data_IF_676310155178
#
_entry.id   IF_676310155178
#
_cell.length_a   1.000
_cell.length_b   1.000
_cell.length_c   1.000
_cell.angle_alpha   90.00
_cell.angle_beta   90.00
_cell.angle_gamma   90.00
#
_symmetry.space_group_name_H-M   'P 1'
#
loop_
_entity.id
_entity.type
_entity.pdbx_description
1 polymer ?
#
# COMPACT_ATOMS: atom_id res chain seq x y z
N UNK A 1 30.46 -3.96 25.08
CA UNK A 1 29.69 -2.88 24.87
C UNK A 1 29.90 -2.18 23.60
N UNK A 2 30.72 -2.69 22.10
CA UNK A 2 31.07 -1.92 21.23
C UNK A 2 30.24 -2.12 19.94
N UNK A 3 29.11 -3.00 20.15
CA UNK A 3 28.08 -3.79 19.06
C UNK A 3 27.30 -2.91 18.70
N UNK A 4 26.30 -2.00 19.72
CA UNK A 4 24.96 -1.60 19.60
C UNK A 4 25.10 -0.02 18.50
N UNK A 5 26.40 0.59 19.11
CA UNK A 5 26.76 1.81 18.29
C UNK A 5 27.10 1.43 17.19
N UNK A 6 27.55 0.55 16.75
CA UNK A 6 28.21 -0.08 15.00
C UNK A 6 27.28 -0.24 14.07
N UNK A 7 26.01 -1.21 14.70
CA UNK A 7 24.92 -1.40 13.84
C UNK A 7 24.45 -0.03 13.77
N UNK A 8 23.77 0.29 14.82
CA UNK A 8 23.43 2.28 14.55
C UNK A 8 23.91 3.07 13.77
N UNK A 9 25.05 3.12 13.96
CA UNK A 9 25.78 4.02 12.64
C UNK A 9 25.56 2.97 11.26
N UNK A 10 25.78 2.28 11.40
CA UNK A 10 25.26 1.47 9.46
C UNK A 10 23.86 1.96 9.04
N UNK A 11 22.96 1.52 10.11
CA UNK A 11 21.42 1.99 9.89
C UNK A 11 21.52 3.55 9.40
N UNK A 12 22.17 4.13 10.24
CA UNK A 12 22.23 5.49 9.16
C UNK A 12 23.15 6.10 8.50
N UNK A 13 24.08 4.98 7.85
CA UNK A 13 24.46 5.26 6.43
C UNK A 13 23.89 5.55 5.73
N UNK A 14 23.87 6.54 4.90
CA UNK A 14 23.21 6.58 3.23
C UNK A 14 23.31 5.18 2.08
N UNK A 15 23.53 4.35 2.80
CA UNK A 15 23.38 2.83 2.06
C UNK A 15 23.57 1.95 2.92
N UNK A 16 22.56 1.87 3.61
CA UNK A 16 22.47 0.34 4.23
C UNK A 16 22.59 -0.83 4.10
N UNK A 17 23.30 -1.40 4.70
CA UNK A 17 23.43 -2.75 4.11
C UNK A 17 22.56 -4.35 5.18
N UNK A 18 21.89 -5.29 3.88
CA UNK A 18 21.33 -6.45 4.43
C UNK A 18 19.36 -6.03 4.31
N UNK A 19 19.64 -5.17 3.49
CA UNK A 19 18.06 -5.06 3.10
C UNK A 19 16.94 -6.21 2.26
N UNK A 20 16.01 -5.99 2.45
CA UNK A 20 14.81 -7.45 2.30
C UNK A 20 14.35 -7.28 1.20
N UNK A 21 15.23 -8.00 0.01
CA UNK A 21 14.19 -7.81 -1.73
C UNK A 21 12.43 -8.18 -1.59
N UNK A 22 12.28 -9.59 -0.19
CA UNK A 22 10.47 -9.96 -0.37
C UNK A 22 10.03 -8.99 0.48
N UNK A 23 10.59 -8.26 1.67
CA UNK A 23 9.87 -7.07 1.65
C UNK A 23 9.55 -6.19 0.66
N UNK A 24 10.55 -5.71 0.02
CA UNK A 24 9.76 -4.59 -1.35
C UNK A 24 9.16 -5.85 -2.14
N UNK A 25 8.52 -6.98 -2.45
CA UNK A 25 7.99 -7.42 -3.34
C UNK A 25 6.27 -7.73 -2.74
N UNK A 26 6.56 -7.76 -1.24
CA UNK A 26 5.47 -7.88 -0.56
C UNK A 26 4.63 -6.92 -0.86
N UNK A 27 5.47 -5.26 -0.29
CA UNK A 27 4.55 -4.07 -0.63
C UNK A 27 4.13 -4.10 -2.22
N UNK A 28 4.99 -4.24 -3.07
CA UNK A 28 4.54 -4.02 -4.51
C UNK A 28 3.19 -5.01 -4.64
N UNK A 29 3.39 -6.12 -4.40
CA UNK A 29 1.97 -7.00 -4.63
C UNK A 29 0.70 -6.56 -3.74
N UNK A 30 1.27 -6.03 -2.66
CA UNK A 30 0.19 -5.41 -1.74
C UNK A 30 -0.62 -4.09 -2.77
N UNK A 31 0.38 -3.07 -3.46
CA UNK A 31 -0.04 -1.89 -3.77
C UNK A 31 -1.04 -2.47 -4.85
N UNK A 32 -0.72 -3.77 -5.57
CA UNK A 32 -1.22 -4.11 -6.66
C UNK A 32 -2.95 -4.27 -6.33
N UNK A 33 -3.12 -4.97 -5.29
CA UNK A 33 -3.94 -5.74 -4.54
C UNK A 33 -4.83 -4.64 -4.07
N UNK A 34 -4.64 -3.36 -3.59
CA UNK A 34 -4.93 -2.27 -2.73
C UNK A 34 -5.46 -1.25 -3.99
N UNK A 35 -5.10 -1.58 -5.08
CA UNK A 35 -5.03 -0.55 -6.75
C UNK A 35 -6.66 -1.16 -7.32
N UNK A 36 -6.63 -2.65 -7.11
CA UNK A 36 -7.35 -3.45 -8.04
C UNK A 36 -8.94 -3.59 -6.89
N UNK A 37 -8.71 -3.01 -5.49
CA UNK A 37 -9.78 -3.24 -4.81
C UNK A 37 -10.34 -2.22 -4.59
N UNK A 38 -9.84 -0.90 -4.43
CA UNK A 38 -10.03 0.68 -4.51
C UNK A 38 -11.05 0.73 -5.84
N UNK A 39 -10.40 0.25 -7.41
CA UNK A 39 -11.19 0.24 -8.84
C UNK A 39 -12.44 -0.46 -8.28
N UNK A 40 -12.62 -1.36 -7.94
CA UNK A 40 -13.54 -2.65 -8.10
C UNK A 40 -14.63 -1.92 -6.78
N UNK A 41 -14.33 -1.50 -5.98
CA UNK A 41 -15.37 -0.55 -4.79
C UNK A 41 -15.92 0.47 -5.37
N UNK A 42 -15.05 1.70 -6.11
CA UNK A 42 -15.96 2.18 -6.72
C UNK A 42 -16.52 2.22 -7.84
N UNK A 43 -16.25 1.35 -8.49
CA UNK A 43 -16.97 0.87 -9.93
C UNK A 43 -17.91 0.02 -9.71
N UNK A 44 -18.58 -0.60 -8.50
CA UNK A 44 -18.94 -1.63 -8.74
C UNK A 44 -20.23 -0.90 -8.01
N UNK A 45 -20.97 0.31 -7.62
CA UNK A 45 -21.73 1.14 -7.97
C UNK A 45 -23.34 1.52 -9.29
N UNK A 46 -21.99 0.93 -10.03
CA UNK A 46 -23.28 0.30 -11.73
C UNK A 46 -23.78 -0.64 -11.41
N UNK A 47 -23.17 -1.93 -10.65
CA UNK A 47 -23.67 -3.28 -11.09
C UNK A 47 -24.75 -3.02 -9.89
N UNK A 48 -25.70 -4.52 -10.50
CA UNK A 48 -26.53 -5.32 -9.76
C UNK A 48 -26.42 -5.42 -8.32
N UNK A 49 -25.02 -5.98 -7.98
CA UNK A 49 -24.65 -6.92 -6.82
C UNK A 49 -23.85 -6.02 -6.49
N UNK A 50 -23.61 -4.27 -6.51
CA UNK A 50 -22.76 -3.36 -6.18
C UNK A 50 -21.97 -3.62 -4.74
N UNK A 51 -23.30 -3.98 -4.04
CA UNK A 51 -23.32 -3.62 -2.58
C UNK A 51 -22.37 -4.63 -1.82
N UNK A 52 -22.86 -5.79 -2.63
CA UNK A 52 -22.07 -7.22 -2.02
C UNK A 52 -20.91 -7.66 -2.28
N UNK A 53 -20.78 -6.94 -3.77
CA UNK A 53 -19.13 -6.87 -4.60
C UNK A 53 -18.15 -5.85 -3.39
N UNK A 54 -18.92 -4.46 -2.67
CA UNK A 54 -18.18 -3.81 -2.40
C UNK A 54 -17.69 -4.25 -0.83
N UNK A 55 -18.73 -5.09 0.12
CA UNK A 55 -18.40 -5.86 1.28
C UNK A 55 -16.80 -6.48 1.23
N UNK A 56 -17.65 -7.28 0.31
CA UNK A 56 -16.34 -8.39 0.10
C UNK A 56 -14.60 -7.61 -0.74
N UNK A 57 -14.89 -7.09 -1.17
CA UNK A 57 -13.64 -5.82 -1.53
C UNK A 57 -13.38 -5.87 -0.51
N UNK A 58 -13.94 -4.92 0.17
CA UNK A 58 -13.83 -4.47 1.91
C UNK A 58 -12.79 -5.27 2.60
N UNK A 59 -14.21 -6.62 3.13
CA UNK A 59 -13.19 -8.06 3.75
C UNK A 59 -11.71 -8.03 2.71
N UNK A 60 -11.32 -8.60 1.71
CA UNK A 60 -10.57 -8.70 1.34
C UNK A 60 -9.10 -7.80 1.38
N UNK A 61 -9.88 -6.36 1.32
CA UNK A 61 -8.88 -5.29 2.01
C UNK A 61 -8.23 -5.20 3.08
N UNK A 62 -8.71 -5.89 4.27
CA UNK A 62 -8.24 -5.77 5.01
C UNK A 62 -7.82 -7.07 5.72
N UNK A 63 -8.17 -7.98 4.81
CA UNK A 63 -7.15 -8.99 4.89
C UNK A 63 -5.72 -9.15 4.45
N UNK A 64 -5.88 -8.67 3.22
CA UNK A 64 -4.61 -8.18 2.68
C UNK A 64 -3.79 -7.05 3.39
N UNK A 65 -4.00 -5.77 3.90
CA UNK A 65 -3.30 -5.52 5.04
C UNK A 65 -2.96 -6.53 6.45
N UNK A 66 -3.62 -7.53 6.62
CA UNK A 66 -3.27 -8.29 8.05
C UNK A 66 -2.25 -9.04 7.45
N UNK A 67 -2.22 -9.65 6.27
CA UNK A 67 -1.48 -10.86 5.56
C UNK A 67 -0.56 -9.93 5.23
N UNK A 68 -0.01 -9.08 4.49
CA UNK A 68 1.23 -8.06 4.45
C UNK A 68 2.07 -7.51 5.87
N UNK A 69 1.04 -7.17 7.10
CA UNK A 69 1.62 -6.56 8.42
C UNK A 69 2.39 -7.35 8.63
N UNK A 70 1.51 -9.08 8.86
CA UNK A 70 2.27 -10.37 9.24
C UNK A 70 3.69 -10.42 8.35
N UNK A 71 3.43 -10.59 6.79
CA UNK A 71 4.43 -10.48 6.28
C UNK A 71 6.10 -10.04 6.37
N UNK A 72 5.53 -8.52 6.48
CA UNK A 72 6.41 -7.38 6.72
C UNK A 72 7.16 -7.86 7.90
N UNK A 73 6.09 -8.23 8.99
CA UNK A 73 7.06 -8.60 10.57
C UNK A 73 7.88 -9.76 10.44
N UNK A 74 7.81 -10.85 10.04
CA UNK A 74 8.47 -11.52 9.39
C UNK A 74 9.64 -11.72 8.55
N UNK A 75 9.47 -10.96 7.56
CA UNK A 75 10.47 -10.15 6.82
C UNK A 75 11.42 -8.81 7.00
N UNK A 76 11.29 -8.19 8.21
CA UNK A 76 11.71 -6.94 8.47
C UNK A 76 13.39 -7.15 9.01
N UNK A 77 13.73 -6.41 8.07
CA UNK A 77 15.44 -5.94 8.35
C UNK A 77 15.81 -5.10 8.19
N UNK A 78 17.14 -3.93 7.75
CA UNK A 78 17.49 -2.59 8.20
C UNK A 78 16.98 -1.77 7.25
N UNK A 79 16.23 -0.64 7.86
CA UNK A 79 15.47 -0.32 6.49
C UNK A 79 16.47 1.51 6.46
N UNK A 80 16.22 1.95 5.24
CA UNK A 80 16.95 3.26 5.01
C UNK A 80 15.77 4.29 5.92
N UNK A 81 16.43 5.54 6.14
CA UNK A 81 16.89 6.57 6.72
C UNK A 81 14.98 7.24 5.82
N UNK A 82 14.04 7.48 6.74
CA UNK A 82 12.67 8.15 6.46
C UNK A 82 11.60 7.01 5.76
N UNK A 83 12.46 5.48 6.07
CA UNK A 83 11.70 4.70 5.46
C UNK A 83 10.39 4.45 6.18
N UNK A 84 10.08 4.14 7.21
CA UNK A 84 8.93 4.62 8.69
C UNK A 84 8.10 5.19 8.40
N UNK A 85 8.22 6.61 7.95
CA UNK A 85 7.58 7.90 7.46
C UNK A 85 6.91 7.61 5.95
N UNK A 86 7.48 7.28 5.33
CA UNK A 86 7.22 7.05 3.85
C UNK A 86 6.33 5.89 4.19
N UNK A 87 6.39 4.60 4.46
CA UNK A 87 5.49 3.63 4.75
C UNK A 87 4.27 3.83 5.16
N UNK A 88 4.28 4.48 6.43
CA UNK A 88 3.21 4.89 6.88
C UNK A 88 2.11 6.14 5.83
N UNK A 89 3.14 7.27 5.06
CA UNK A 89 2.06 7.93 4.55
C UNK A 89 1.36 6.96 3.04
N UNK A 90 2.33 5.76 2.86
CA UNK A 90 1.87 5.07 1.52
C UNK A 90 0.73 3.81 2.46
N UNK A 91 0.53 3.74 3.43
CA UNK A 91 -0.26 3.09 4.47
C UNK A 91 -1.69 3.41 4.42
N UNK A 92 -1.87 4.98 4.81
CA UNK A 92 -2.57 5.65 5.33
C UNK A 92 -3.59 6.62 3.98
N UNK A 93 -2.74 6.88 2.85
CA UNK A 93 -3.25 7.21 1.78
C UNK A 93 -4.41 6.51 1.17
N UNK A 94 -4.33 5.05 1.17
CA UNK A 94 -5.32 4.23 0.11
C UNK A 94 -6.52 4.35 1.33
N UNK A 95 -6.42 4.37 2.30
CA UNK A 95 -7.46 4.00 3.72
C UNK A 95 -7.92 5.50 3.54
N UNK A 96 -7.59 6.58 3.37
CA UNK A 96 -7.70 7.60 3.36
C UNK A 96 -9.14 7.85 2.13
N UNK A 97 -8.44 7.33 1.15
CA UNK A 97 -9.15 7.55 -0.33
C UNK A 97 -9.94 6.47 -0.76
N UNK A 98 -10.38 5.62 0.31
CA UNK A 98 -11.27 4.62 0.12
C UNK A 98 -12.35 5.03 1.15
N UNK A 99 -12.34 5.56 2.25
CA UNK A 99 -13.15 6.73 2.94
C UNK A 99 -13.51 7.90 2.25
N UNK A 100 -13.02 8.80 1.72
CA UNK A 100 -13.25 9.64 0.73
C UNK A 100 -14.21 9.45 -0.41
N UNK A 101 -12.86 8.68 -1.09
CA UNK A 101 -13.84 7.76 -2.78
C UNK A 101 -15.20 6.88 -2.70
N UNK A 102 -15.32 6.12 -1.36
CA UNK A 102 -16.44 5.45 -1.18
C UNK A 102 -17.59 6.53 -0.68
N UNK A 103 -17.34 7.41 0.50
CA UNK A 103 -18.47 8.62 0.02
C UNK A 103 -18.84 9.00 -1.09
N UNK A 104 -17.89 9.66 -1.76
CA UNK A 104 -17.69 10.51 -2.97
C UNK A 104 -18.77 9.72 -4.19
N UNK A 105 -18.42 8.36 -4.53
CA UNK A 105 -19.29 7.98 -5.36
C UNK A 105 -20.29 7.00 -5.33
N UNK A 106 -20.50 6.66 -3.80
CA UNK A 106 -21.49 6.20 -3.40
C UNK A 106 -22.76 7.04 -2.93
N UNK A 107 -22.53 8.24 -2.63
CA UNK A 107 -23.06 8.97 -2.25
C UNK A 107 -24.42 9.14 -3.26
N UNK A 108 -26.07 8.91 -2.79
CA UNK A 108 -26.93 9.23 -4.02
C UNK A 108 -27.10 10.56 -4.41
N UNK A 109 -25.91 11.80 -3.88
CA UNK A 109 -25.63 12.97 -4.78
C UNK A 109 -24.94 12.93 -5.50
N UNK A 110 -25.19 12.60 -7.38
CA UNK A 110 -24.54 12.75 -8.43
C UNK A 110 -23.52 12.00 -9.12
N UNK A 111 -23.44 12.21 -10.54
CA UNK A 111 -22.21 11.98 -11.45
C UNK A 111 -22.01 10.81 -12.05
N UNK A 112 -22.10 10.56 -13.25
CA UNK A 112 -21.64 9.23 -13.77
C UNK A 112 -20.03 9.70 -14.05
N UNK A 113 -19.66 8.70 -13.31
CA UNK A 113 -17.75 9.47 -13.22
C UNK A 113 -17.28 8.24 -14.14
N UNK A 114 -16.86 8.46 -15.11
CA UNK A 114 -15.65 7.08 -16.20
C UNK A 114 -15.14 6.71 -15.25
N UNK A 115 -14.84 5.29 -15.56
CA UNK A 115 -14.03 4.08 -15.41
C UNK A 115 -12.78 4.72 -15.31
N UNK A 116 -12.54 5.28 -16.28
CA UNK A 116 -11.00 5.81 -15.84
C UNK A 116 -10.33 6.76 -14.99
N UNK A 117 -11.41 7.93 -13.91
CA UNK A 117 -10.99 8.71 -13.24
C UNK A 117 -11.34 7.80 -11.92
N UNK A 118 -11.83 6.76 -11.39
CA UNK A 118 -11.80 5.74 -10.66
C UNK A 118 -10.86 5.16 -10.54
N UNK A 119 -10.01 4.22 -11.98
CA UNK A 119 -9.25 3.80 -11.43
C UNK A 119 -7.70 4.24 -11.74
N UNK A 120 -8.07 5.42 -12.36
CA UNK A 120 -6.57 6.90 -12.24
C UNK A 120 -6.41 6.78 -10.66
N UNK A 121 -7.61 7.12 -9.99
CA UNK A 121 -7.15 7.43 -8.67
C UNK A 121 -6.90 6.23 -7.88
N UNK A 122 -7.68 5.39 -8.01
CA UNK A 122 -6.91 3.67 -7.21
C UNK A 122 -5.49 3.48 -6.97
N UNK A 123 -5.40 3.80 -9.16
CA UNK A 123 -3.97 3.51 -9.04
C UNK A 123 -2.93 4.79 -8.01
N UNK A 124 -3.10 5.90 -8.30
CA UNK A 124 -2.81 7.29 -7.64
C UNK A 124 -2.52 6.47 -6.19
N UNK A 125 -3.29 6.16 -5.79
CA UNK A 125 -3.72 5.74 -3.97
C UNK A 125 -2.65 5.22 -3.54
N UNK A 126 -2.37 3.93 -4.77
CA UNK A 126 -1.54 2.65 -4.17
C UNK A 126 -0.13 3.08 -4.22
N UNK A 127 0.21 3.70 -5.61
CA UNK A 127 1.61 4.45 -6.43
C UNK A 127 2.89 4.52 -5.28
N UNK A 128 2.20 5.29 -4.18
CA UNK A 128 2.89 5.49 -2.85
C UNK A 128 4.15 4.11 -2.27
N UNK A 129 2.72 3.14 -1.93
CA UNK A 129 3.28 1.70 -1.74
C UNK A 129 3.91 1.07 -2.56
N UNK A 130 3.97 1.05 -4.25
CA UNK A 130 4.86 0.05 -4.87
C UNK A 130 5.86 0.90 -5.17
N UNK A 131 6.07 2.29 -4.92
CA UNK A 131 7.65 2.86 -4.99
C UNK A 131 8.24 2.77 -3.92
N UNK A 132 7.66 2.75 -2.51
CA UNK A 132 8.15 2.41 -1.48
C UNK A 132 8.69 1.05 -1.62
N UNK A 133 8.12 0.10 -2.48
CA UNK A 133 8.70 -1.54 -2.43
C UNK A 133 9.66 -1.71 -3.16
N UNK A 134 9.38 -0.77 -4.60
CA UNK A 134 10.54 -1.34 -5.56
C UNK A 134 11.73 -0.32 -5.18
N UNK A 135 11.67 0.51 -4.27
CA UNK A 135 12.92 0.70 -3.59
C UNK A 135 13.89 -0.22 -3.15
N UNK A 136 13.04 -1.08 -2.59
CA UNK A 136 13.55 -1.91 -1.15
C UNK A 136 13.97 -2.74 -1.70
N UNK A 137 13.44 -3.11 -3.26
CA UNK A 137 14.08 -4.47 -4.27
C UNK A 137 15.29 -4.14 -4.35
N UNK A 138 15.09 -2.61 -5.25
CA UNK A 138 16.27 -2.35 -5.81
C UNK A 138 17.76 -1.95 -5.28
N UNK A 139 17.27 -1.40 -3.43
CA UNK A 139 18.60 -2.02 -2.75
C UNK A 139 19.32 -2.79 -2.46
N UNK A 140 18.17 -3.78 -2.27
CA UNK A 140 18.43 -5.18 -1.26
C UNK A 140 18.98 -5.42 -2.66
N UNK A 141 19.33 -5.34 -4.01
CA UNK A 141 20.06 -5.99 -4.64
C UNK A 141 21.49 -5.42 -4.79
N UNK A 142 21.74 -4.92 -4.37
CA UNK A 142 23.21 -3.86 -4.21
C UNK A 142 23.86 -4.16 -3.03
#
# INVERSE_FOLDING_TARGET
MKSFTHTAHLAQSGNPRNISQAEGWLLVVQSMGIAVLLAVSFQSHLWEWGGIIRMLAQIVFIILIILVSRGLAKTRRVHPRGFKWRLTCAGILPVVVAVIGGWFWTAPTFHDTSWIITTAVAVGASLPGALVGLELVVRGNK
#
